data_IF_099784540705
#
_entry.id   IF_099784540705
#
_cell.length_a   1.000
_cell.length_b   1.000
_cell.length_c   1.000
_cell.angle_alpha   90.00
_cell.angle_beta   90.00
_cell.angle_gamma   90.00
#
_symmetry.space_group_name_H-M   'P 1'
#
loop_
_entity.id
_entity.type
_entity.pdbx_description
1 polymer ?
#
# COMPACT_ATOMS: atom_id res chain seq x y z
N UNK A 1 9.96 -15.08 -12.67
CA UNK A 1 8.41 -14.71 -12.02
C UNK A 1 7.27 -13.97 -13.24
N UNK A 2 6.19 -14.20 -13.45
CA UNK A 2 5.54 -13.21 -13.71
C UNK A 2 4.24 -12.94 -12.91
N UNK A 3 3.73 -11.73 -12.97
CA UNK A 3 2.67 -11.34 -12.25
C UNK A 3 1.47 -11.28 -12.70
N UNK A 4 0.05 -11.20 -12.78
CA UNK A 4 -0.97 -10.60 -13.40
C UNK A 4 -1.73 -9.52 -12.20
N UNK A 5 -1.82 -8.51 -12.52
CA UNK A 5 -2.32 -7.79 -12.20
C UNK A 5 -3.91 -7.93 -12.26
N UNK A 6 -4.75 -8.02 -10.94
CA UNK A 6 -5.99 -8.60 -10.79
C UNK A 6 -7.04 -6.81 -10.47
N UNK A 7 -6.77 -5.68 -9.61
CA UNK A 7 -7.27 -4.87 -9.92
C UNK A 7 -6.54 -3.70 -9.30
N UNK A 8 -6.56 -2.23 -9.96
CA UNK A 8 -5.90 -1.45 -9.84
C UNK A 8 -6.90 -0.71 -8.75
N UNK A 9 -6.70 0.28 -7.65
CA UNK A 9 -7.14 1.32 -6.79
C UNK A 9 -6.96 2.32 -6.46
N UNK A 10 -6.84 3.68 -6.61
CA UNK A 10 -6.37 4.94 -6.08
C UNK A 10 -7.07 5.32 -5.22
N UNK A 11 -6.40 5.76 -4.22
CA UNK A 11 -6.79 6.51 -2.87
C UNK A 11 -5.82 7.89 -2.81
N UNK A 12 -6.73 8.49 -1.93
CA UNK A 12 -6.47 9.67 -1.45
C UNK A 12 -4.59 9.93 -0.91
N UNK A 13 -4.19 9.12 -0.40
CA UNK A 13 -3.27 9.01 1.06
C UNK A 13 -3.03 7.46 0.74
N UNK A 14 -2.03 7.29 1.44
CA UNK A 14 -1.55 5.78 1.86
C UNK A 14 -1.91 5.56 3.44
N UNK A 15 -2.47 6.38 4.17
CA UNK A 15 -3.64 6.09 5.33
C UNK A 15 -4.60 5.68 4.84
N UNK A 16 -4.96 6.29 3.86
CA UNK A 16 -6.59 5.88 3.21
C UNK A 16 -6.12 3.88 2.82
N UNK A 17 -5.29 3.96 1.81
CA UNK A 17 -4.96 2.66 1.31
C UNK A 17 -4.74 1.65 2.44
N UNK A 18 -3.97 1.94 3.30
CA UNK A 18 -3.80 1.22 4.60
C UNK A 18 -4.34 0.88 5.48
N UNK A 19 -5.79 1.86 5.71
CA UNK A 19 -6.99 1.66 6.24
C UNK A 19 -8.16 0.54 5.55
N UNK A 20 -7.99 0.42 4.83
CA UNK A 20 -9.02 -0.21 3.61
C UNK A 20 -8.51 -1.70 3.87
N UNK A 21 -7.46 -2.06 3.53
CA UNK A 21 -6.93 -3.29 3.27
C UNK A 21 -5.73 -3.55 4.79
N UNK A 22 -6.54 -4.83 5.04
CA UNK A 22 -6.15 -6.14 6.01
C UNK A 22 -3.87 -5.97 6.26
N UNK A 23 -3.77 -5.77 7.44
CA UNK A 23 -2.45 -6.27 7.53
C UNK A 23 -1.34 -7.11 6.77
N UNK A 24 -2.22 -8.45 6.89
CA UNK A 24 -2.09 -9.66 6.21
C UNK A 24 -2.29 -9.00 4.67
N UNK A 25 -2.97 -8.59 3.97
CA UNK A 25 -3.32 -8.43 2.87
C UNK A 25 -1.97 -7.46 1.91
N UNK A 26 -1.33 -6.35 2.80
CA UNK A 26 -0.23 -5.44 2.74
C UNK A 26 1.35 -6.38 2.86
N UNK A 27 1.44 -7.73 3.69
CA UNK A 27 2.26 -7.96 3.85
C UNK A 27 2.96 -7.66 5.47
N UNK A 28 1.76 -6.99 6.29
CA UNK A 28 3.00 -6.78 7.02
C UNK A 28 2.22 -7.54 8.22
N UNK A 29 2.64 -7.81 9.79
CA UNK A 29 2.26 -8.36 11.01
C UNK A 29 0.92 -7.46 11.31
N UNK A 30 0.04 -8.75 11.91
CA UNK A 30 -1.21 -8.21 12.23
C UNK A 30 -0.78 -7.44 13.38
N UNK A 31 0.43 -7.54 14.20
CA UNK A 31 0.64 -6.48 15.56
C UNK A 31 1.22 -5.22 15.41
N UNK A 32 1.16 -4.68 13.58
CA UNK A 32 2.04 -3.62 13.05
C UNK A 32 0.95 -2.34 13.59
N UNK A 33 1.22 -1.54 14.16
CA UNK A 33 0.12 -0.12 14.05
C UNK A 33 0.45 0.55 12.74
N UNK A 34 -1.05 1.43 12.42
CA UNK A 34 -1.15 2.31 11.18
C UNK A 34 -0.07 3.15 11.05
N UNK A 35 0.94 3.61 12.75
CA UNK A 35 1.78 4.82 12.43
C UNK A 35 3.24 4.11 11.94
N UNK A 36 3.31 3.01 12.59
CA UNK A 36 4.64 2.19 12.02
C UNK A 36 4.70 2.12 10.54
N UNK A 37 3.51 1.86 9.92
CA UNK A 37 3.56 1.28 8.47
C UNK A 37 3.56 2.41 7.65
N UNK A 38 3.00 3.55 7.91
CA UNK A 38 3.13 5.07 7.37
C UNK A 38 4.70 5.20 7.27
N UNK A 39 4.94 5.14 8.82
CA UNK A 39 6.48 5.72 8.71
C UNK A 39 7.42 4.66 7.83
N UNK A 40 7.58 3.44 7.90
CA UNK A 40 8.11 2.61 7.06
C UNK A 40 7.96 3.20 5.45
N UNK A 41 6.36 3.05 4.83
CA UNK A 41 6.08 3.95 3.69
C UNK A 41 6.91 5.00 3.20
N UNK A 42 6.87 6.18 4.31
CA UNK A 42 7.80 7.56 3.77
C UNK A 42 8.89 7.26 4.12
N UNK A 43 10.06 6.18 4.53
CA UNK A 43 11.46 5.81 4.09
C UNK A 43 11.70 5.70 2.29
N UNK A 44 9.99 5.11 1.96
CA UNK A 44 10.52 4.73 0.46
C UNK A 44 9.96 5.71 -0.33
N UNK A 45 8.74 6.36 -0.09
CA UNK A 45 8.15 7.75 -0.82
C UNK A 45 8.12 8.90 0.08
N UNK A 46 8.42 10.36 -0.96
CA UNK A 46 8.44 11.26 -0.44
C UNK A 46 6.50 11.54 0.21
N UNK A 47 6.58 11.92 1.07
CA UNK A 47 5.11 12.93 1.87
C UNK A 47 4.15 13.68 0.88
N UNK A 48 5.42 14.46 0.64
CA UNK A 48 5.38 15.66 -0.60
C UNK A 48 4.91 14.93 -2.01
N UNK A 49 5.18 13.93 -2.91
CA UNK A 49 4.70 12.88 -3.81
C UNK A 49 3.29 12.75 -3.39
N UNK A 50 3.07 12.07 -2.26
CA UNK A 50 1.85 11.69 -2.33
C UNK A 50 0.95 12.44 -2.43
N UNK A 51 1.12 13.63 -1.28
CA UNK A 51 0.01 14.72 -1.30
C UNK A 51 -0.29 15.11 -2.80
N UNK A 52 0.55 15.43 -3.61
CA UNK A 52 0.40 15.57 -5.27
C UNK A 52 -0.77 14.70 -6.25
N UNK A 53 0.08 13.27 -5.86
CA UNK A 53 -0.47 12.26 -6.68
C UNK A 53 -1.36 11.03 -6.03
N UNK A 54 -1.56 11.32 -4.97
CA UNK A 54 -2.29 10.25 -3.88
C UNK A 54 -1.35 8.88 -3.46
N UNK A 55 -2.22 7.80 -3.35
CA UNK A 55 -1.85 6.56 -3.37
C UNK A 55 -2.15 5.56 -4.25
N UNK A 56 -1.89 4.13 -4.78
CA UNK A 56 -2.30 3.26 -5.64
C UNK A 56 -2.00 2.12 -4.66
N UNK A 57 -3.04 1.47 -5.05
CA UNK A 57 -2.79 -0.59 -4.78
C UNK A 57 -3.19 -1.36 -5.63
N UNK A 58 -2.28 -1.87 -5.79
CA UNK A 58 -2.76 -2.86 -6.90
C UNK A 58 -2.25 -4.24 -6.30
N UNK A 59 -3.61 -4.50 -6.78
CA UNK A 59 -3.71 -6.00 -6.61
C UNK A 59 -3.04 -7.22 -7.67
N UNK A 60 -2.13 -7.94 -6.95
CA UNK A 60 -1.69 -9.29 -7.92
C UNK A 60 -1.64 -10.53 -7.39
N UNK A 61 -1.84 -11.19 -8.61
CA UNK A 61 -1.35 -12.59 -7.98
C UNK A 61 -0.59 -13.64 -9.18
N UNK A 62 0.83 -14.38 -8.08
CA UNK A 62 1.38 -14.79 -9.36
C UNK A 62 0.61 -15.72 -10.30
N UNK A 63 1.39 -15.56 -11.55
CA UNK A 63 1.36 -16.46 -12.87
C UNK A 63 2.29 -17.77 -12.62
N UNK A 64 2.17 -18.82 -12.46
CA UNK A 64 2.98 -20.00 -12.81
C UNK A 64 3.85 -19.52 -14.44
#
# INVERSE_FOLDING_TARGET
>A
MKVKVDNVKVYDSFQALLQHYSNKEVGFSDEIQLSQKLASIYQIYNQTDELHLGALAIEIHLVP
#
